data_IF_313570532481
#
_entry.id   IF_313570532481
#
_cell.length_a   1.000
_cell.length_b   1.000
_cell.length_c   1.000
_cell.angle_alpha   90.00
_cell.angle_beta   90.00
_cell.angle_gamma   90.00
#
_symmetry.space_group_name_H-M   'P 1'
#
loop_
_entity.id
_entity.type
_entity.pdbx_description
1 polymer ?
#
# COMPACT_ATOMS: atom_id res chain seq x y z
N UNK A 1 -24.65 54.73 -53.39
CA UNK A 1 -25.16 53.88 -52.45
C UNK A 1 -23.79 52.91 -51.91
N UNK A 2 -23.69 53.40 -50.19
CA UNK A 2 -22.55 52.61 -49.24
C UNK A 2 -23.37 51.28 -48.87
N UNK A 3 -22.89 49.88 -48.88
CA UNK A 3 -23.50 49.04 -48.21
C UNK A 3 -22.86 48.87 -46.32
N UNK A 4 -23.39 49.17 -46.01
CA UNK A 4 -22.41 48.96 -45.01
C UNK A 4 -22.37 46.79 -44.24
N UNK A 5 -21.28 46.42 -44.03
CA UNK A 5 -21.35 45.25 -43.76
C UNK A 5 -20.99 44.78 -42.23
N UNK A 6 -22.23 44.26 -41.79
CA UNK A 6 -22.00 44.57 -39.93
C UNK A 6 -21.48 42.60 -39.65
N UNK A 7 -20.24 42.97 -38.93
CA UNK A 7 -19.63 41.75 -38.48
C UNK A 7 -20.28 41.03 -37.54
N UNK A 8 -20.86 40.50 -37.55
CA UNK A 8 -21.38 39.65 -35.85
C UNK A 8 -20.28 38.44 -35.72
N UNK A 9 -19.93 39.34 -34.71
CA UNK A 9 -18.79 38.48 -34.00
C UNK A 9 -19.58 37.68 -33.15
N UNK A 10 -19.82 36.23 -33.04
CA UNK A 10 -20.28 34.97 -32.86
C UNK A 10 -18.91 34.77 -31.22
N UNK A 11 -18.84 35.36 -30.49
CA UNK A 11 -18.32 35.12 -29.29
C UNK A 11 -18.67 33.46 -28.55
N UNK A 12 -18.23 32.65 -29.14
CA UNK A 12 -17.95 31.14 -28.47
C UNK A 12 -17.69 31.22 -26.94
N UNK A 13 -18.59 31.09 -26.05
CA UNK A 13 -18.59 30.84 -24.76
C UNK A 13 -18.16 29.56 -24.39
N UNK A 14 -17.05 28.89 -24.37
CA UNK A 14 -16.15 28.02 -24.05
C UNK A 14 -16.80 27.49 -22.00
N UNK A 15 -17.89 27.42 -22.01
CA UNK A 15 -18.19 26.38 -20.81
C UNK A 15 -17.02 25.21 -20.17
N UNK A 16 -16.07 25.91 -19.56
CA UNK A 16 -15.14 25.12 -18.86
C UNK A 16 -16.20 24.13 -17.85
N UNK A 17 -16.64 22.90 -18.06
CA UNK A 17 -17.38 21.86 -17.00
C UNK A 17 -16.36 21.57 -16.04
N UNK A 18 -16.18 22.11 -15.18
CA UNK A 18 -15.21 21.32 -13.79
C UNK A 18 -15.61 20.10 -13.61
N UNK A 19 -15.15 18.60 -14.34
CA UNK A 19 -15.95 17.25 -13.11
C UNK A 19 -15.46 17.58 -12.20
N UNK A 20 -16.92 17.84 -11.42
CA UNK A 20 -16.43 17.61 -9.59
C UNK A 20 -15.96 16.21 -9.34
N UNK A 21 -14.81 16.47 -8.61
CA UNK A 21 -14.06 15.16 -8.34
C UNK A 21 -14.44 13.93 -8.17
N UNK A 22 -14.81 12.81 -8.21
CA UNK A 22 -15.59 11.71 -7.86
C UNK A 22 -15.22 10.89 -6.33
N UNK A 23 -13.91 11.48 -5.74
CA UNK A 23 -13.61 11.11 -4.43
C UNK A 23 -13.16 12.14 -3.95
N UNK A 24 -13.48 12.60 -2.21
CA UNK A 24 -13.50 13.96 -1.65
C UNK A 24 -12.75 13.57 -0.46
N UNK A 25 -11.62 14.20 -0.22
CA UNK A 25 -10.65 14.54 1.17
C UNK A 25 -11.99 14.48 1.99
N UNK A 26 -11.62 14.01 3.35
CA UNK A 26 -12.36 14.14 4.49
C UNK A 26 -13.41 13.03 3.93
N UNK A 27 -13.94 12.54 3.09
CA UNK A 27 -14.98 11.25 3.09
C UNK A 27 -14.48 10.19 2.67
N UNK A 28 -13.79 9.81 1.35
CA UNK A 28 -13.11 9.01 0.68
C UNK A 28 -11.69 8.62 1.03
N UNK A 29 -11.04 9.68 1.48
CA UNK A 29 -9.71 9.51 1.81
C UNK A 29 -9.15 11.18 3.03
N UNK A 30 -8.38 10.43 3.87
CA UNK A 30 -7.94 11.55 5.03
C UNK A 30 -6.29 12.17 4.71
N UNK A 31 -6.07 13.23 5.52
CA UNK A 31 -4.88 13.99 5.16
C UNK A 31 -4.47 13.55 6.35
N UNK A 32 -2.83 12.91 6.52
CA UNK A 32 -1.83 12.88 7.83
C UNK A 32 -1.44 14.02 8.52
N UNK A 33 -2.03 14.24 10.16
CA UNK A 33 -1.32 15.09 10.72
C UNK A 33 -0.10 15.03 10.89
N UNK A 34 1.23 14.76 10.28
CA UNK A 34 1.84 14.72 10.91
C UNK A 34 2.90 13.83 9.57
N UNK A 35 1.91 14.36 8.38
CA UNK A 35 3.12 13.88 7.23
C UNK A 35 4.53 13.30 6.85
N UNK A 36 4.83 12.69 6.01
CA UNK A 36 6.24 12.86 5.64
C UNK A 36 6.62 14.11 4.65
N UNK A 37 7.60 14.27 4.74
CA UNK A 37 8.43 15.23 3.20
C UNK A 37 8.18 14.43 1.99
N UNK A 38 7.72 15.57 1.07
CA UNK A 38 7.34 15.41 -0.12
C UNK A 38 9.15 14.87 -1.03
N UNK A 39 8.90 13.26 -1.49
CA UNK A 39 9.84 13.39 -2.52
C UNK A 39 9.87 14.03 -3.93
N UNK A 40 11.11 14.44 -4.29
CA UNK A 40 11.26 15.68 -5.36
C UNK A 40 11.89 14.75 -6.46
N UNK A 41 11.65 13.58 -6.56
CA UNK A 41 12.19 12.69 -7.70
C UNK A 41 10.79 11.70 -8.39
N UNK A 42 9.73 12.78 -8.78
CA UNK A 42 8.26 12.66 -9.29
C UNK A 42 8.06 11.17 -9.05
N UNK A 43 8.02 9.99 -8.44
CA UNK A 43 7.61 8.90 -7.84
C UNK A 43 6.76 8.98 -6.17
N UNK A 44 5.28 8.61 -6.78
CA UNK A 44 4.80 8.38 -5.87
C UNK A 44 4.35 7.31 -4.93
N UNK A 45 4.97 7.05 -3.50
CA UNK A 45 5.48 6.20 -2.62
C UNK A 45 3.78 5.80 -2.18
N UNK A 46 3.48 4.33 -2.49
CA UNK A 46 1.94 3.71 -2.49
C UNK A 46 2.32 2.59 -1.18
N UNK A 47 1.73 3.02 0.04
CA UNK A 47 1.98 1.94 1.35
C UNK A 47 1.24 1.13 1.40
N UNK A 48 0.75 0.19 1.36
CA UNK A 48 -0.23 -0.76 1.89
C UNK A 48 0.42 -1.37 3.23
N UNK A 49 -0.60 -1.01 4.35
CA UNK A 49 -0.29 -1.78 5.53
C UNK A 49 -1.46 -2.44 5.66
N UNK A 50 -0.64 -3.80 6.24
CA UNK A 50 -1.70 -5.15 6.59
C UNK A 50 -1.27 -6.37 7.84
N UNK A 51 -1.87 -7.33 8.13
CA UNK A 51 -1.53 -7.80 8.96
C UNK A 51 -1.43 -9.11 8.26
N UNK A 52 -0.84 -10.57 8.42
CA UNK A 52 -1.21 -11.96 7.70
C UNK A 52 -2.31 -12.34 8.47
N UNK A 53 -2.65 -12.43 9.78
CA UNK A 53 -3.88 -12.51 10.31
C UNK A 53 -5.38 -11.79 9.96
N UNK A 54 -5.08 -10.80 9.38
CA UNK A 54 -6.13 -10.37 8.52
C UNK A 54 -6.99 -10.87 7.52
N UNK A 55 -8.05 -11.19 7.91
CA UNK A 55 -9.32 -11.53 6.76
C UNK A 55 -9.06 -10.55 5.93
N UNK A 56 -9.60 -9.48 5.81
CA UNK A 56 -9.45 -8.43 5.00
C UNK A 56 -8.37 -8.30 3.79
N UNK A 57 -7.05 -8.30 4.64
CA UNK A 57 -5.86 -8.03 4.13
C UNK A 57 -5.68 -9.47 3.23
N UNK A 58 -6.19 -10.60 3.69
CA UNK A 58 -6.20 -11.44 2.64
C UNK A 58 -7.16 -11.88 1.32
N UNK A 59 -7.62 -11.08 1.45
CA UNK A 59 -9.43 -10.83 0.40
C UNK A 59 -8.46 -9.72 -0.19
N UNK A 60 -7.99 -8.87 0.23
CA UNK A 60 -7.30 -7.78 -0.53
C UNK A 60 -6.09 -8.15 -1.34
N UNK A 61 -4.96 -8.91 -0.88
CA UNK A 61 -3.60 -9.38 -1.95
C UNK A 61 -4.04 -9.89 -2.86
N UNK A 62 -4.63 -10.64 -3.70
CA UNK A 62 -4.58 -11.19 -4.97
C UNK A 62 -5.20 -9.40 -5.48
N UNK A 63 -5.63 -8.77 -5.22
CA UNK A 63 -6.77 -7.76 -5.91
C UNK A 63 -5.54 -6.42 -5.73
N UNK A 64 -4.69 -6.36 -4.82
CA UNK A 64 -3.76 -5.10 -4.73
C UNK A 64 -2.35 -5.60 -5.88
N UNK A 65 -2.13 -6.82 -5.80
CA UNK A 65 -1.20 -7.60 -6.58
C UNK A 65 -1.47 -7.45 -7.99
N UNK A 66 -2.26 -7.37 -8.38
CA UNK A 66 -2.73 -7.32 -9.74
C UNK A 66 -2.99 -5.73 -10.01
N UNK A 67 -3.25 -4.79 -9.31
CA UNK A 67 -3.47 -3.78 -9.14
C UNK A 67 -1.46 -2.80 -8.97
N UNK A 68 -0.71 -3.58 -8.43
CA UNK A 68 0.44 -2.87 -8.27
C UNK A 68 1.13 -3.24 -9.67
N UNK A 69 0.85 -4.70 -9.98
CA UNK A 69 1.68 -4.83 -11.34
C UNK A 69 1.43 -3.97 -12.62
N UNK A 70 -0.17 -3.88 -12.89
CA UNK A 70 -0.09 -2.57 -13.62
C UNK A 70 0.07 -1.28 -13.79
N UNK A 71 0.96 -0.93 -12.71
CA UNK A 71 1.14 0.30 -12.18
C UNK A 71 2.55 0.99 -13.14
N UNK A 72 2.94 1.99 -13.31
CA UNK A 72 4.28 2.13 -14.24
C UNK A 72 5.19 2.92 -13.01
N UNK A 73 6.37 3.23 -13.70
CA UNK A 73 8.00 3.54 -12.66
C UNK A 73 7.52 4.57 -12.21
N UNK A 74 6.35 5.36 -11.92
CA UNK A 74 6.12 6.68 -11.49
C UNK A 74 4.96 6.14 -10.13
N UNK A 75 4.89 5.25 -9.56
CA UNK A 75 4.32 4.76 -9.02
C UNK A 75 5.12 3.59 -7.76
N UNK A 76 5.57 3.61 -6.41
CA UNK A 76 6.64 3.33 -5.98
C UNK A 76 5.85 2.42 -4.89
N UNK A 77 5.34 0.86 -5.17
CA UNK A 77 4.34 0.06 -4.20
C UNK A 77 4.65 -0.40 -3.19
N UNK A 78 4.95 -0.93 -2.03
CA UNK A 78 5.39 -1.04 -0.77
C UNK A 78 4.16 -1.90 -0.21
N UNK A 79 4.69 -3.34 0.46
CA UNK A 79 4.16 -3.27 2.35
C UNK A 79 4.70 -3.11 3.13
N UNK A 80 3.81 -2.76 4.05
CA UNK A 80 4.48 -2.51 5.46
C UNK A 80 3.47 -3.16 6.66
N UNK A 81 3.76 -4.21 7.50
CA UNK A 81 3.30 -5.20 8.08
C UNK A 81 3.05 -4.32 9.50
N UNK A 82 1.41 -4.26 10.12
CA UNK A 82 1.87 -3.94 11.75
C UNK A 82 2.54 -4.51 12.75
N UNK A 83 2.64 -3.68 13.89
CA UNK A 83 3.41 -4.33 14.78
C UNK A 83 3.22 -3.60 16.36
N UNK A 84 1.46 -3.99 16.13
CA UNK A 84 0.81 -3.35 17.40
C UNK A 84 1.45 -4.44 18.71
N UNK A 85 1.69 -5.07 18.54
CA UNK A 85 1.97 -6.66 19.73
C UNK A 85 2.63 -7.36 19.27
N UNK A 86 3.69 -8.68 20.53
CA UNK A 86 4.18 -9.16 19.97
C UNK A 86 4.01 -10.57 18.49
N UNK A 87 2.84 -10.42 18.28
CA UNK A 87 2.55 -11.79 17.31
C UNK A 87 2.58 -11.11 16.08
N UNK A 88 2.19 -9.56 15.94
CA UNK A 88 2.41 -8.69 14.27
C UNK A 88 3.96 -8.45 14.66
N UNK A 89 4.65 -8.16 15.56
CA UNK A 89 5.93 -8.02 15.36
C UNK A 89 6.64 -9.29 14.60
N UNK A 90 6.60 -10.53 15.35
CA UNK A 90 6.72 -11.37 15.15
C UNK A 90 6.55 -11.64 13.34
N UNK A 91 4.83 -11.65 13.02
CA UNK A 91 4.63 -11.58 11.17
C UNK A 91 5.46 -10.60 10.68
N UNK A 92 5.58 -9.47 11.45
CA UNK A 92 6.61 -8.35 10.73
C UNK A 92 7.95 -8.89 10.72
N UNK A 93 8.89 -9.71 11.42
CA UNK A 93 9.94 -10.06 11.01
C UNK A 93 9.82 -11.33 10.42
N UNK A 94 8.85 -11.98 10.21
CA UNK A 94 8.31 -12.91 8.81
C UNK A 94 8.58 -12.48 7.37
N UNK A 95 7.58 -11.29 7.48
CA UNK A 95 7.05 -10.68 5.95
C UNK A 95 8.74 -10.21 5.69
N UNK A 96 9.97 -9.39 6.96
CA UNK A 96 10.77 -9.11 5.96
C UNK A 96 12.10 -10.28 5.78
N UNK A 97 11.75 -11.02 6.52
CA UNK A 97 12.98 -12.06 6.23
C UNK A 97 12.18 -12.50 4.89
N UNK A 98 11.22 -13.09 4.47
CA UNK A 98 10.79 -13.57 3.01
C UNK A 98 11.28 -12.24 1.90
N UNK A 99 11.32 -11.42 2.29
CA UNK A 99 11.73 -9.94 1.42
C UNK A 99 13.09 -9.85 1.45
N UNK A 100 13.83 -10.34 2.32
CA UNK A 100 15.70 -9.94 2.16
C UNK A 100 15.66 -11.91 1.46
N UNK A 101 15.11 -12.47 1.76
CA UNK A 101 15.28 -14.22 1.07
C UNK A 101 15.03 -14.09 -0.40
N UNK A 102 14.84 -12.84 -0.92
CA UNK A 102 14.41 -12.99 -2.67
C UNK A 102 12.73 -13.52 -2.59
N UNK A 103 12.01 -14.19 -2.57
CA UNK A 103 11.08 -15.24 -2.43
C UNK A 103 9.77 -14.63 -1.96
N UNK A 104 9.68 -13.01 -1.88
CA UNK A 104 8.45 -12.23 -1.37
C UNK A 104 6.88 -12.45 -2.04
N UNK A 105 6.88 -12.68 -3.35
CA UNK A 105 5.58 -12.62 -4.04
C UNK A 105 5.13 -14.03 -3.59
N UNK A 106 5.67 -15.48 -3.90
CA UNK A 106 5.41 -16.79 -3.23
C UNK A 106 5.34 -17.03 -2.53
N UNK A 107 6.01 -16.52 -1.40
CA UNK A 107 6.11 -17.04 0.02
C UNK A 107 5.00 -16.25 0.66
N UNK A 108 4.69 -14.71 0.67
CA UNK A 108 3.75 -13.97 0.97
C UNK A 108 2.39 -14.18 0.89
N UNK A 109 2.06 -15.22 -0.17
CA UNK A 109 0.85 -15.68 -0.67
C UNK A 109 0.49 -17.22 0.02
N UNK A 110 1.43 -17.96 0.37
CA UNK A 110 1.66 -18.59 0.80
C UNK A 110 1.49 -18.55 2.13
N UNK A 111 1.72 -17.49 2.87
CA UNK A 111 1.45 -17.11 4.45
C UNK A 111 0.46 -17.37 5.04
N UNK A 112 -0.16 -16.38 4.23
CA UNK A 112 -1.84 -15.88 3.72
C UNK A 112 -2.70 -16.84 3.58
N UNK A 113 -2.36 -18.28 2.92
CA UNK A 113 -3.03 -19.54 2.71
C UNK A 113 -2.69 -20.38 4.03
N UNK A 114 -1.64 -20.24 4.31
CA UNK A 114 -1.43 -21.48 6.07
C UNK A 114 -2.08 -20.72 6.82
N UNK A 115 -2.62 -19.20 7.08
CA UNK A 115 -2.76 -18.89 8.26
C UNK A 115 -4.11 -18.95 8.00
N UNK A 116 -5.15 -18.64 6.70
CA UNK A 116 -6.71 -18.56 6.93
C UNK A 116 -7.22 -19.60 5.69
N UNK A 117 -6.47 -20.64 5.68
CA UNK A 117 -7.29 -22.06 5.12
C UNK A 117 -6.97 -23.27 5.95
N UNK A 118 -5.54 -23.00 6.36
CA UNK A 118 -4.57 -24.32 7.17
C UNK A 118 -4.91 -24.15 8.31
N UNK A 119 -4.99 -23.13 9.08
CA UNK A 119 -5.32 -23.07 10.21
C UNK A 119 -3.86 -22.97 11.14
N UNK A 120 -2.76 -22.54 10.23
CA UNK A 120 -1.38 -22.56 10.75
C UNK A 120 -0.65 -21.10 11.12
N UNK A 121 -1.31 -20.83 12.18
CA UNK A 121 -1.03 -19.42 12.78
C UNK A 121 0.34 -18.74 12.66
N UNK A 122 1.20 -19.46 12.74
CA UNK A 122 2.85 -19.03 12.34
C UNK A 122 3.27 -18.43 13.82
N UNK A 123 2.79 -18.65 14.98
CA UNK A 123 2.51 -18.11 16.17
C UNK A 123 3.66 -18.46 17.27
N UNK A 124 5.03 -18.70 16.70
CA UNK A 124 6.38 -18.86 17.36
C UNK A 124 7.67 -18.93 15.95
N UNK A 125 8.68 -18.49 16.50
CA UNK A 125 9.80 -18.63 15.31
C UNK A 125 9.93 -20.00 14.77
N UNK A 126 9.73 -20.89 15.70
CA UNK A 126 9.87 -22.18 15.20
C UNK A 126 8.77 -22.66 14.04
N UNK A 127 7.65 -22.43 13.88
CA UNK A 127 6.78 -22.49 13.14
C UNK A 127 6.80 -21.96 11.92
N UNK A 128 7.62 -20.90 12.23
CA UNK A 128 7.93 -20.37 11.17
C UNK A 128 9.28 -20.75 9.61
N UNK A 129 10.13 -21.12 10.76
CA UNK A 129 11.19 -21.85 10.43
C UNK A 129 10.77 -23.36 9.37
N UNK A 130 9.88 -24.01 10.08
CA UNK A 130 9.44 -25.29 9.97
C UNK A 130 8.78 -25.08 8.38
N UNK A 131 7.54 -23.83 8.52
CA UNK A 131 6.74 -23.67 7.32
C UNK A 131 7.78 -22.72 6.29
N UNK A 132 8.94 -22.44 6.70
CA UNK A 132 9.96 -21.59 5.28
C UNK A 132 10.96 -22.65 5.18
N UNK A 133 10.67 -23.38 5.76
CA UNK A 133 12.05 -24.94 5.58
C UNK A 133 10.61 -25.70 4.11
N UNK A 134 9.59 -26.16 4.92
CA UNK A 134 8.59 -26.71 3.67
C UNK A 134 8.42 -26.33 2.69
N UNK A 135 8.33 -24.89 2.24
CA UNK A 135 8.67 -24.01 1.09
C UNK A 135 9.93 -24.14 0.33
N UNK A 136 10.90 -24.91 0.69
CA UNK A 136 11.93 -25.27 0.42
C UNK A 136 13.13 -24.02 0.75
N UNK A 137 12.98 -23.50 1.39
CA UNK A 137 13.88 -22.71 1.82
C UNK A 137 15.31 -22.84 2.72
N UNK A 138 16.54 -22.90 2.27
CA UNK A 138 17.50 -23.38 3.46
C UNK A 138 17.29 -22.60 4.89
N UNK A 139 17.44 -23.96 5.90
CA UNK A 139 16.93 -23.42 7.18
C UNK A 139 18.68 -22.49 7.56
N UNK A 140 19.69 -22.39 7.45
CA UNK A 140 20.46 -21.61 7.67
C UNK A 140 20.45 -20.22 6.96
N UNK A 141 19.99 -19.71 6.08
CA UNK A 141 19.87 -18.74 5.12
C UNK A 141 18.49 -18.18 5.93
N UNK A 142 17.76 -19.01 6.27
CA UNK A 142 16.47 -18.67 7.20
C UNK A 142 16.82 -17.57 8.20
N UNK A 143 17.66 -18.69 9.31
CA UNK A 143 18.08 -18.39 10.73
C UNK A 143 19.30 -16.84 10.08
N UNK A 144 19.64 -16.58 8.96
CA UNK A 144 20.95 -15.64 9.20
C UNK A 144 19.70 -14.51 8.97
N UNK A 145 18.96 -14.88 8.02
CA UNK A 145 17.82 -13.53 7.48
C UNK A 145 16.99 -12.78 8.23
N UNK A 146 16.43 -13.82 9.69
CA UNK A 146 15.30 -13.39 10.24
C UNK A 146 16.15 -12.86 11.74
N UNK A 147 17.52 -13.40 11.88
CA UNK A 147 18.25 -12.58 12.77
C UNK A 147 18.94 -11.27 12.60
N UNK A 148 19.02 -11.17 11.44
CA UNK A 148 19.76 -9.71 10.48
C UNK A 148 19.64 -8.60 11.39
N UNK A 149 20.41 -7.79 10.83
CA UNK A 149 20.47 -5.99 11.00
C UNK A 149 19.38 -5.55 10.47
N UNK A 150 19.24 -5.91 9.46
CA UNK A 150 18.15 -5.62 7.71
C UNK A 150 17.21 -5.63 8.44
N UNK A 151 16.55 -7.13 8.64
CA UNK A 151 15.49 -7.51 9.18
C UNK A 151 14.51 -6.51 10.62
N UNK A 152 15.84 -6.67 11.45
CA UNK A 152 15.27 -5.63 12.85
C UNK A 152 15.17 -4.05 12.48
N UNK A 153 16.05 -3.99 11.53
CA UNK A 153 15.87 -2.53 11.21
C UNK A 153 14.54 -2.09 10.45
N UNK A 154 13.87 -3.00 9.43
CA UNK A 154 13.22 -2.91 8.74
C UNK A 154 11.56 -3.19 10.08
N UNK A 155 11.34 -3.93 10.58
CA UNK A 155 10.48 -4.01 11.61
C UNK A 155 11.07 -2.53 12.58
N UNK A 156 11.79 -2.33 13.03
CA UNK A 156 12.06 -1.02 14.24
C UNK A 156 11.24 0.20 13.17
N UNK A 157 11.53 0.74 11.91
CA UNK A 157 11.37 1.64 11.22
C UNK A 157 9.28 1.06 11.04
N UNK A 158 9.14 0.02 10.97
CA UNK A 158 7.51 -0.34 10.50
C UNK A 158 6.68 0.30 11.84
N UNK A 159 7.21 0.18 13.20
CA UNK A 159 7.00 0.64 14.45
C UNK A 159 6.72 1.72 14.65
N UNK A 160 8.06 2.58 14.15
CA UNK A 160 8.11 3.93 13.86
C UNK A 160 6.74 4.78 12.99
N UNK A 161 7.15 4.08 12.02
CA UNK A 161 6.38 4.82 10.89
C UNK A 161 4.20 4.37 11.51
N UNK A 162 4.44 3.26 11.55
CA UNK A 162 2.72 2.73 12.48
C UNK A 162 2.06 3.66 13.25
N UNK A 163 3.32 4.32 14.23
CA UNK A 163 3.13 5.22 15.09
C UNK A 163 2.69 6.52 14.77
N UNK A 164 3.30 7.06 13.85
CA UNK A 164 3.24 8.37 13.23
C UNK A 164 2.01 8.51 12.27
N UNK A 165 1.81 7.21 11.35
CA UNK A 165 0.85 7.65 10.81
C UNK A 165 -0.83 6.83 11.27
N UNK A 166 -0.90 6.81 13.17
CA UNK A 166 -2.03 6.34 13.86
C UNK A 166 -2.48 5.32 13.09
N UNK A 167 -1.58 4.80 12.81
CA UNK A 167 -2.48 2.58 12.21
C UNK A 167 -3.27 2.21 13.04
N UNK A 168 -4.52 2.22 13.26
CA UNK A 168 -5.25 1.54 14.06
C UNK A 168 -6.04 0.08 13.63
N UNK A 169 -6.11 0.03 11.86
CA UNK A 169 -6.62 -0.86 11.52
C UNK A 169 -5.72 -1.17 9.78
N UNK A 170 -6.72 -2.60 10.01
CA UNK A 170 -6.13 -2.93 8.55
C UNK A 170 -7.08 -3.83 7.64
N UNK A 171 -7.17 -3.46 5.84
CA UNK A 171 -5.85 -2.78 5.63
C UNK A 171 -5.87 -1.10 5.32
N UNK A 172 -5.08 -0.89 5.13
CA UNK A 172 -5.01 1.03 5.26
C UNK A 172 -3.89 1.06 3.77
N UNK A 173 -4.07 2.12 2.67
CA UNK A 173 -3.23 2.34 2.11
C UNK A 173 -3.10 3.89 2.43
N UNK A 174 -1.44 4.02 2.40
CA UNK A 174 -1.07 5.32 2.32
C UNK A 174 -0.47 6.31 1.46
N UNK A 175 -0.60 7.10 0.78
CA UNK A 175 0.09 7.47 -0.36
C UNK A 175 0.82 8.90 -0.20
N UNK A 176 2.13 8.74 -0.32
CA UNK A 176 3.15 9.84 -0.06
C UNK A 176 3.62 10.19 1.11
N UNK A 177 3.19 9.22 1.94
CA UNK A 177 3.15 9.51 3.50
C UNK A 177 2.25 10.64 4.01
N UNK A 178 1.37 10.92 3.28
CA UNK A 178 0.29 12.81 3.57
C UNK A 178 -1.07 12.41 3.66
N UNK A 179 -1.33 10.86 2.69
CA UNK A 179 -3.41 10.82 2.53
C UNK A 179 -2.64 9.04 3.05
N UNK A 180 -4.31 8.92 3.48
CA UNK A 180 -4.65 7.44 4.18
C UNK A 180 -5.81 7.45 3.40
N UNK A 181 -6.16 6.06 3.11
CA UNK A 181 -6.87 5.13 2.57
C UNK A 181 -7.81 4.04 2.87
N UNK A 182 -8.74 4.06 3.63
CA UNK A 182 -9.11 3.10 4.12
C UNK A 182 -10.42 2.16 3.29
N UNK A 183 -10.65 0.75 3.52
CA UNK A 183 -11.55 0.03 2.79
C UNK A 183 -12.81 0.64 2.50
N UNK A 184 -13.37 1.49 2.91
CA UNK A 184 -14.66 1.59 2.56
C UNK A 184 -15.01 1.27 1.63
N UNK A 185 -16.58 0.74 1.43
CA UNK A 185 -17.02 0.57 0.51
C UNK A 185 -16.47 -0.57 -0.48
N UNK A 186 -15.53 -1.86 0.18
CA UNK A 186 -15.16 -2.81 -0.57
C UNK A 186 -13.59 -2.27 -1.28
N UNK A 187 -12.93 -3.88 -1.06
CA UNK A 187 -11.18 -3.21 -1.48
C UNK A 187 -10.89 -2.73 -3.15
N UNK A 188 -12.09 -2.96 -4.50
CA UNK A 188 -12.16 -1.85 -5.88
C UNK A 188 -12.57 -0.37 -5.76
N UNK A 189 -13.14 -0.39 -4.93
CA UNK A 189 -13.25 0.88 -4.21
C UNK A 189 -12.28 1.95 -3.76
N UNK A 190 -11.70 0.90 -2.79
CA UNK A 190 -10.37 1.11 -2.30
C UNK A 190 -8.88 2.08 -3.16
N UNK A 191 -9.03 0.65 -4.30
CA UNK A 191 -8.18 1.19 -5.45
C UNK A 191 -8.08 1.79 -6.14
N UNK A 192 -9.79 2.16 -6.61
CA UNK A 192 -10.36 3.68 -7.10
C UNK A 192 -9.80 4.55 -6.21
N UNK A 193 -9.58 4.99 -4.81
CA UNK A 193 -9.34 6.06 -4.57
C UNK A 193 -7.92 6.03 -4.49
N UNK A 194 -6.83 5.02 -4.29
CA UNK A 194 -6.28 5.20 -4.29
C UNK A 194 -5.33 5.90 -5.79
N UNK A 195 -5.91 5.53 -6.77
CA UNK A 195 -5.16 5.69 -8.12
C UNK A 195 -5.63 7.23 -8.72
N UNK A 196 -7.04 7.89 -7.75
CA UNK A 196 -7.11 9.00 -7.44
C UNK A 196 -6.46 9.95 -6.73
N UNK A 197 -5.94 9.34 -6.07
CA UNK A 197 -4.97 10.12 -5.13
C UNK A 197 -3.44 10.64 -5.45
N UNK A 198 -2.93 9.07 -6.14
CA UNK A 198 -1.66 9.11 -7.19
C UNK A 198 -1.89 10.77 -8.08
N UNK A 199 -2.62 10.96 -8.58
CA UNK A 199 -3.20 11.07 -10.10
C UNK A 199 -3.20 13.19 -9.49
N UNK A 200 -3.49 12.97 -7.90
CA UNK A 200 -3.33 14.02 -7.27
C UNK A 200 -1.78 14.55 -7.03
N UNK A 201 -0.83 14.05 -6.97
CA UNK A 201 0.43 13.70 -6.59
C UNK A 201 1.51 13.89 -7.75
N UNK A 202 0.75 13.43 -8.81
CA UNK A 202 1.73 13.72 -10.08
C UNK A 202 2.00 15.29 -10.58
N UNK A 203 3.57 15.74 -10.75
CA UNK A 203 3.30 16.94 -11.21
C UNK A 203 2.15 17.59 -12.31
N UNK A 204 1.86 18.79 -12.40
CA UNK A 204 0.83 19.40 -12.95
C UNK A 204 1.98 19.06 -14.85
N UNK A 205 1.62 18.95 -15.50
CA UNK A 205 2.47 18.77 -17.00
C UNK A 205 1.66 20.12 -17.67
#
# INVERSE_FOLDING_TARGET
MKKNIIYSSLFLLVISVSAASEFRLGRDYGSLSNPLPVKQDGVVDVVEVFWYGCGHCFNLAPVVSKWAKQQDASVNYQKMPVTWGPVHQLHAKLFYTIEALGVGDTAHSAVFTAMHKEGNFLASEGAILEFLEKLGMDKSEIIKYMNSFSVRQKVKRAIEISKRFKVTATPMIFVDGRYRIEAKGGHFKMLKVVDHVIELQKPVS
#
